data_IF_090651075925
#
_entry.id   IF_090651075925
#
_cell.length_a   1.000
_cell.length_b   1.000
_cell.length_c   1.000
_cell.angle_alpha   90.00
_cell.angle_beta   90.00
_cell.angle_gamma   90.00
#
_symmetry.space_group_name_H-M   'P 1'
#
loop_
_entity.id
_entity.type
_entity.pdbx_description
1 polymer ?
#
# COMPACT_ATOMS: atom_id res chain seq x y z
N UNK A 1 49.82 10.00 -2.01
CA UNK A 1 48.98 8.70 -2.78
C UNK A 1 48.07 8.53 -1.65
N UNK A 2 48.01 8.96 -0.68
CA UNK A 2 46.75 8.93 0.58
C UNK A 2 45.90 9.73 0.11
N UNK A 3 46.24 10.91 -0.21
CA UNK A 3 44.67 12.23 -0.90
C UNK A 3 43.87 11.57 -1.93
N UNK A 4 44.72 10.99 -2.67
CA UNK A 4 43.80 10.39 -3.96
C UNK A 4 43.24 8.80 -3.34
N UNK A 5 43.16 8.25 -2.56
CA UNK A 5 42.56 7.15 -1.93
C UNK A 5 41.57 8.08 -1.47
N UNK A 6 40.91 8.83 -0.96
CA UNK A 6 40.37 9.60 -0.06
C UNK A 6 38.87 9.78 -1.02
N UNK A 7 39.71 10.83 -2.32
CA UNK A 7 38.97 10.87 -3.46
C UNK A 7 38.24 10.00 -4.00
N UNK A 8 38.90 8.78 -4.29
CA UNK A 8 38.08 7.58 -4.87
C UNK A 8 36.84 7.17 -3.51
N UNK A 9 37.31 7.31 -2.58
CA UNK A 9 36.69 6.91 -1.56
C UNK A 9 34.86 7.66 -1.37
N UNK A 10 35.57 9.18 -1.73
CA UNK A 10 34.33 10.01 -1.61
C UNK A 10 33.81 9.82 -3.25
N UNK A 11 34.11 9.46 -4.01
CA UNK A 11 33.59 9.00 -5.32
C UNK A 11 32.49 7.71 -5.34
N UNK A 12 32.74 6.67 -4.52
CA UNK A 12 32.13 5.48 -4.02
C UNK A 12 31.24 5.72 -3.20
N UNK A 13 31.64 7.18 -2.36
CA UNK A 13 30.08 7.37 -1.21
C UNK A 13 29.31 7.97 -1.91
N UNK A 14 29.22 8.69 -2.72
CA UNK A 14 28.26 9.91 -3.55
C UNK A 14 27.48 9.04 -4.53
N UNK A 15 27.97 7.82 -4.82
CA UNK A 15 26.86 7.01 -5.38
C UNK A 15 26.18 6.06 -4.39
N UNK A 16 26.40 6.28 -3.30
CA UNK A 16 25.51 5.14 -2.02
C UNK A 16 24.17 5.46 -1.67
N UNK A 17 23.63 6.60 -2.63
CA UNK A 17 22.47 6.63 -2.12
C UNK A 17 21.38 6.48 -3.59
N UNK A 18 21.42 5.06 -3.87
CA UNK A 18 20.84 4.08 -5.10
C UNK A 18 19.57 3.48 -4.13
N UNK A 19 18.07 3.69 -4.14
CA UNK A 19 17.24 2.69 -3.41
C UNK A 19 16.71 1.90 -4.39
N UNK A 20 17.20 0.54 -4.25
CA UNK A 20 16.27 -0.30 -5.29
C UNK A 20 15.20 -1.00 -4.54
N UNK A 21 14.22 -1.13 -5.75
CA UNK A 21 13.00 -1.63 -4.94
C UNK A 21 12.30 -2.75 -6.34
N UNK A 22 12.46 -4.74 -5.82
CA UNK A 22 11.89 -5.35 -6.24
C UNK A 22 10.42 -5.84 -6.39
N UNK A 23 9.91 -5.75 -7.34
CA UNK A 23 8.74 -6.25 -7.43
C UNK A 23 8.46 -7.37 -8.09
N UNK A 24 7.59 -8.67 -7.73
CA UNK A 24 7.79 -9.55 -8.11
C UNK A 24 5.76 -10.01 -8.25
N UNK A 25 5.15 -8.95 -7.98
CA UNK A 25 3.70 -9.40 -8.52
C UNK A 25 2.89 -7.89 -8.59
N UNK A 26 2.20 -7.79 -9.44
CA UNK A 26 1.36 -6.89 -9.48
C UNK A 26 -0.36 -7.21 -8.98
N UNK A 27 -0.72 -5.76 -8.81
CA UNK A 27 -2.35 -6.38 -8.53
C UNK A 27 -2.93 -5.28 -8.90
N UNK A 28 -4.44 -5.23 -9.71
CA UNK A 28 -5.31 -4.04 -10.23
C UNK A 28 -6.57 -4.19 -9.61
N UNK A 29 -6.95 -3.22 -8.73
CA UNK A 29 -8.22 -3.28 -8.02
C UNK A 29 -9.18 -2.24 -9.02
N UNK A 30 -10.50 -2.67 -9.00
CA UNK A 30 -11.53 -2.05 -9.34
C UNK A 30 -12.48 -1.40 -8.45
N UNK A 31 -12.45 0.37 -8.32
CA UNK A 31 -13.67 0.46 -7.52
C UNK A 31 -14.98 0.56 -8.17
N UNK A 32 -16.03 0.18 -7.21
CA UNK A 32 -17.35 0.40 -8.14
C UNK A 32 -18.33 1.39 -7.87
N UNK A 33 -17.76 2.45 -7.06
CA UNK A 33 -18.04 4.19 -7.58
C UNK A 33 -17.89 4.68 -8.02
N UNK A 34 -16.64 4.93 -8.59
CA UNK A 34 -15.57 5.78 -9.48
C UNK A 34 -14.98 5.15 -10.70
N UNK A 35 -15.44 3.77 -10.60
CA UNK A 35 -14.94 3.35 -12.06
C UNK A 35 -13.15 2.48 -12.11
N UNK A 36 -12.37 4.15 -11.42
CA UNK A 36 -11.34 4.16 -11.36
C UNK A 36 -10.37 3.14 -10.50
N UNK A 37 -9.38 2.19 -11.50
CA UNK A 37 -8.40 1.60 -10.82
C UNK A 37 -7.15 2.13 -10.10
N UNK A 38 -7.10 1.15 -8.76
CA UNK A 38 -6.28 1.26 -7.81
C UNK A 38 -4.85 0.27 -8.13
N UNK A 39 -3.43 0.20 -8.87
CA UNK A 39 -2.71 -0.60 -9.08
C UNK A 39 -1.73 -0.65 -7.46
N UNK A 40 -1.33 -1.73 -7.61
CA UNK A 40 -0.26 -2.17 -6.61
C UNK A 40 1.18 -3.25 -6.96
N UNK A 41 2.15 -2.75 -6.89
CA UNK A 41 3.03 -3.44 -6.93
C UNK A 41 3.93 -3.69 -5.42
N UNK A 42 4.28 -5.64 -5.09
CA UNK A 42 4.28 -5.81 -4.09
C UNK A 42 5.99 -6.90 -4.51
N UNK A 43 6.52 -6.88 -2.90
CA UNK A 43 7.23 -7.98 -2.79
C UNK A 43 6.72 -9.22 -2.50
N UNK A 44 6.67 -10.40 -2.75
CA UNK A 44 6.22 -11.94 -2.36
C UNK A 44 6.80 -11.79 -0.95
N UNK A 45 8.08 -11.62 -1.03
CA UNK A 45 9.06 -11.89 -0.01
C UNK A 45 9.23 -10.79 1.06
N UNK A 46 9.15 -9.61 0.78
CA UNK A 46 9.50 -8.66 1.31
C UNK A 46 7.98 -7.42 1.76
N UNK A 47 8.08 -7.24 2.84
CA UNK A 47 6.89 -6.31 3.38
C UNK A 47 7.07 -5.17 3.68
N UNK A 48 8.58 -4.89 3.53
CA UNK A 48 8.59 -3.35 3.98
C UNK A 48 8.33 -2.01 3.25
N UNK A 49 8.13 -2.72 1.71
CA UNK A 49 7.67 -1.81 0.84
C UNK A 49 6.61 -1.68 0.03
N UNK A 50 6.01 -1.19 -0.70
CA UNK A 50 4.91 -1.38 -2.14
C UNK A 50 5.18 -0.13 -2.64
N UNK A 51 4.91 -0.09 -4.40
CA UNK A 51 4.12 0.89 -4.87
C UNK A 51 3.29 0.62 -5.00
N UNK A 52 2.01 1.66 -4.32
CA UNK A 52 0.97 2.06 -5.23
C UNK A 52 0.80 2.77 -6.39
N UNK A 53 -0.23 2.69 -7.10
CA UNK A 53 -0.77 3.82 -8.17
C UNK A 53 -2.19 4.13 -8.06
N UNK A 54 -2.40 5.05 -8.28
CA UNK A 54 -4.02 5.78 -7.98
C UNK A 54 -4.47 7.09 -8.85
N UNK A 55 -5.58 7.15 -9.20
CA UNK A 55 -5.93 8.33 -10.29
C UNK A 55 -6.95 9.23 -9.36
N UNK A 56 -6.72 10.68 -8.81
CA UNK A 56 -7.38 11.35 -8.27
C UNK A 56 -7.53 12.44 -9.41
N UNK A 57 -8.70 12.70 -9.26
CA UNK A 57 -9.50 13.75 -10.41
C UNK A 57 -8.41 13.41 -11.72
N UNK A 58 -7.57 14.37 -12.32
CA UNK A 58 -7.26 14.02 -13.71
C UNK A 58 -5.98 13.52 -13.76
N UNK A 59 -5.68 13.10 -12.94
CA UNK A 59 -3.93 13.21 -12.23
C UNK A 59 -3.80 11.36 -11.70
N UNK A 60 -2.99 10.93 -12.54
CA UNK A 60 -2.77 9.92 -11.61
C UNK A 60 -1.12 9.87 -11.19
N UNK A 61 -1.26 9.54 -9.77
CA UNK A 61 -0.32 9.40 -9.02
C UNK A 61 0.34 8.28 -8.60
N UNK A 62 1.50 8.23 -7.75
CA UNK A 62 2.37 6.93 -7.90
C UNK A 62 3.14 7.43 -6.61
N UNK A 63 3.31 6.04 -6.23
CA UNK A 63 4.22 6.25 -4.58
C UNK A 63 4.91 5.40 -4.03
N UNK A 64 6.57 4.70 -4.03
CA UNK A 64 6.94 3.78 -2.69
C UNK A 64 6.91 4.23 -1.67
N UNK A 65 6.08 3.32 -1.17
CA UNK A 65 6.30 3.41 0.37
C UNK A 65 7.00 2.22 1.10
N UNK A 66 7.64 3.23 2.11
CA UNK A 66 9.21 2.46 2.56
C UNK A 66 8.86 2.71 3.91
N UNK A 67 8.65 1.28 4.79
CA UNK A 67 8.24 1.51 6.15
C UNK A 67 9.29 1.30 6.69
N UNK A 68 10.55 0.45 6.45
CA UNK A 68 11.63 -0.13 7.16
C UNK A 68 12.59 1.60 7.09
N UNK A 69 12.41 2.27 6.25
CA UNK A 69 13.24 3.57 6.05
C UNK A 69 12.56 4.49 6.35
N UNK A 70 11.50 4.24 6.60
CA UNK A 70 10.55 5.39 6.87
C UNK A 70 10.53 6.54 5.99
N UNK A 71 10.39 6.47 4.39
CA UNK A 71 10.10 7.15 3.45
C UNK A 71 9.26 7.12 2.54
N UNK A 72 8.79 8.24 2.03
CA UNK A 72 7.73 7.74 0.70
C UNK A 72 8.40 8.72 -0.36
N UNK A 73 8.21 8.16 -1.37
CA UNK A 73 8.89 8.24 -2.46
C UNK A 73 7.48 8.84 -3.60
N UNK A 74 7.30 10.07 -4.41
CA UNK A 74 6.32 10.18 -4.81
C UNK A 74 6.29 10.74 -6.43
N UNK A 75 5.63 10.21 -6.91
CA UNK A 75 5.79 10.28 -8.91
C UNK A 75 4.31 10.81 -9.45
N UNK A 76 4.37 11.79 -10.12
CA UNK A 76 3.56 12.19 -11.14
C UNK A 76 3.45 11.20 -12.43
N UNK A 77 2.70 10.31 -12.44
CA UNK A 77 2.45 8.79 -13.75
C UNK A 77 1.42 9.61 -14.87
N UNK A 78 2.18 9.28 -16.14
CA UNK A 78 1.70 10.02 -17.37
C UNK A 78 1.62 8.27 -18.17
N UNK A 79 0.55 8.07 -18.94
CA UNK A 79 0.11 7.13 -19.55
C UNK A 79 0.71 7.71 -21.30
N UNK A 80 1.40 6.86 -21.79
CA UNK A 80 1.71 7.20 -22.99
C UNK A 80 1.03 6.24 -24.25
N UNK A 81 1.28 6.29 -25.01
CA UNK A 81 1.03 5.13 -26.18
C UNK A 81 1.92 3.67 -25.83
N UNK A 82 1.38 2.87 -25.36
CA UNK A 82 2.12 1.85 -24.96
C UNK A 82 3.31 1.85 -23.81
N UNK A 83 3.01 3.26 -23.04
CA UNK A 83 4.10 2.57 -21.85
C UNK A 83 3.57 3.26 -20.83
N UNK A 84 3.99 3.05 -19.19
CA UNK A 84 3.38 4.13 -18.74
C UNK A 84 5.02 4.53 -17.69
N UNK A 85 5.00 5.96 -17.94
CA UNK A 85 5.74 6.60 -17.40
C UNK A 85 6.26 7.25 -15.95
N UNK A 86 6.99 7.06 -15.14
CA UNK A 86 6.93 7.35 -13.72
C UNK A 86 7.72 9.14 -13.69
N UNK A 87 7.17 10.07 -13.53
CA UNK A 87 8.16 11.10 -13.26
C UNK A 87 8.14 11.44 -11.51
N UNK A 88 9.33 11.10 -11.23
CA UNK A 88 9.72 11.70 -9.74
C UNK A 88 9.43 12.78 -9.52
N UNK A 89 8.97 13.62 -8.05
CA UNK A 89 8.54 14.28 -7.59
C UNK A 89 9.15 14.91 -6.77
N UNK A 90 9.25 13.96 -5.98
CA UNK A 90 10.04 14.09 -4.88
C UNK A 90 10.20 13.50 -3.56
N UNK A 91 10.93 12.86 -2.37
CA UNK A 91 10.78 12.18 -1.35
C UNK A 91 10.42 12.59 -0.08
N UNK A 92 9.66 12.32 1.02
CA UNK A 92 9.66 12.76 2.39
C UNK A 92 9.52 11.51 3.29
N UNK A 93 9.62 11.93 4.63
CA UNK A 93 9.64 11.22 5.55
C UNK A 93 8.19 10.87 5.81
N UNK A 94 7.99 9.23 5.95
CA UNK A 94 6.89 8.62 6.01
C UNK A 94 6.54 9.12 7.46
N UNK A 95 5.27 9.86 7.28
CA UNK A 95 4.60 9.77 9.03
C UNK A 95 3.18 9.27 8.95
N UNK A 96 3.76 8.19 9.57
CA UNK A 96 3.18 7.13 10.44
C UNK A 96 1.91 7.40 11.48
N UNK A 97 0.89 7.78 10.74
CA UNK A 97 -0.20 8.65 11.22
C UNK A 97 -0.83 7.61 12.49
N UNK A 98 -0.43 7.98 13.36
CA UNK A 98 -1.38 7.60 14.70
C UNK A 98 -2.75 7.90 14.18
N UNK A 99 -3.72 6.58 14.25
CA UNK A 99 -5.05 7.53 14.12
C UNK A 99 -5.04 8.30 15.47
N UNK A 100 -5.55 9.72 15.61
CA UNK A 100 -6.16 10.20 16.27
C UNK A 100 -7.34 9.59 16.92
N UNK A 101 -8.08 8.84 16.44
CA UNK A 101 -9.65 8.53 16.58
C UNK A 101 -8.98 6.94 17.34
N UNK A 102 -9.52 6.83 18.55
CA UNK A 102 -9.47 5.35 18.86
C UNK A 102 -10.30 4.47 18.94
N UNK A 103 -10.50 3.99 17.85
CA UNK A 103 -11.46 3.09 17.42
C UNK A 103 -11.01 1.82 18.12
N UNK A 104 -12.63 0.73 18.30
CA UNK A 104 -12.72 -0.72 18.59
C UNK A 104 -13.32 -1.70 17.66
N UNK A 105 -12.59 -2.84 17.55
CA UNK A 105 -13.34 -3.73 16.50
C UNK A 105 -13.67 -5.03 16.99
N UNK A 106 -14.58 -5.59 16.43
CA UNK A 106 -14.83 -7.11 16.45
C UNK A 106 -14.53 -7.01 15.34
N UNK A 107 -13.42 -8.34 14.72
CA UNK A 107 -12.93 -9.19 13.91
C UNK A 107 -13.50 -10.84 14.06
N UNK A 108 -14.43 -11.14 12.83
CA UNK A 108 -15.00 -12.37 12.68
C UNK A 108 -14.14 -12.79 11.05
N UNK A 109 -13.45 -14.75 11.48
CA UNK A 109 -13.04 -14.66 10.22
C UNK A 109 -13.57 -16.28 10.23
N UNK A 110 -13.73 -16.64 8.91
CA UNK A 110 -14.52 -18.05 8.22
C UNK A 110 -13.67 -18.21 7.26
N UNK A 111 -13.10 -19.72 7.10
CA UNK A 111 -12.61 -20.10 5.78
C UNK A 111 -13.48 -20.52 5.01
N UNK A 112 -13.26 -20.24 3.77
CA UNK A 112 -14.45 -20.38 3.01
C UNK A 112 -13.78 -21.52 2.03
N UNK A 113 -12.42 -22.37 2.27
CA UNK A 113 -12.46 -23.29 1.23
C UNK A 113 -10.14 -23.30 1.95
N UNK A 114 -9.73 -23.81 1.04
CA UNK A 114 -8.24 -24.35 1.55
C UNK A 114 -7.65 -22.85 1.35
N UNK A 115 -7.85 -22.53 0.20
CA UNK A 115 -7.28 -20.88 -0.55
C UNK A 115 -7.92 -19.82 0.07
N UNK A 116 -9.38 -19.96 0.85
CA UNK A 116 -9.73 -18.61 0.99
C UNK A 116 -10.28 -18.36 2.45
N UNK A 117 -10.21 -16.70 2.82
CA UNK A 117 -10.96 -16.66 4.25
C UNK A 117 -11.88 -15.47 3.97
N UNK A 118 -13.05 -15.45 4.59
CA UNK A 118 -13.57 -14.38 4.99
C UNK A 118 -13.42 -13.98 6.13
N UNK A 119 -12.89 -12.57 5.80
CA UNK A 119 -13.27 -11.83 7.29
C UNK A 119 -14.35 -10.31 7.73
N UNK A 120 -14.95 -10.48 8.23
CA UNK A 120 -15.94 -8.97 8.82
C UNK A 120 -15.09 -8.68 9.82
N UNK A 121 -15.09 -6.83 10.23
CA UNK A 121 -14.16 -6.16 10.73
C UNK A 121 -15.57 -5.79 10.96
N UNK A 122 -16.23 -5.17 12.50
CA UNK A 122 -16.85 -4.37 12.99
C UNK A 122 -15.98 -3.19 13.63
N UNK A 123 -16.45 -2.09 13.33
CA UNK A 123 -15.84 -0.58 13.61
C UNK A 123 -16.69 0.16 15.03
N UNK A 124 -16.29 0.37 16.08
CA UNK A 124 -16.62 0.83 16.94
C UNK A 124 -15.92 2.13 17.18
N UNK A 125 -17.06 2.96 17.85
CA UNK A 125 -16.35 4.46 17.73
C UNK A 125 -15.95 4.61 19.84
N UNK A 126 -16.45 3.61 20.18
CA UNK A 126 -17.00 3.49 21.71
C UNK A 126 -16.64 2.16 22.64
N UNK A 127 -15.84 2.25 23.97
CA UNK A 127 -15.51 0.93 24.10
C UNK A 127 -16.66 0.39 24.86
N UNK A 128 -18.04 0.09 24.62
CA UNK A 128 -19.26 -0.68 25.25
C UNK A 128 -19.59 -1.05 24.09
N UNK A 129 -18.93 -0.69 22.72
CA UNK A 129 -19.73 -1.16 21.47
C UNK A 129 -20.88 -1.09 21.33
N UNK A 130 -21.91 -0.45 21.62
CA UNK A 130 -23.36 -0.12 21.65
C UNK A 130 -23.78 -0.47 20.15
N UNK A 131 -22.77 0.04 19.16
CA UNK A 131 -23.42 0.39 17.33
C UNK A 131 -22.01 0.95 16.74
N UNK A 132 -22.15 -0.16 15.35
CA UNK A 132 -20.90 -0.43 14.60
C UNK A 132 -21.08 1.41 14.29
N UNK A 133 -19.94 1.99 13.77
CA UNK A 133 -19.64 2.89 13.14
C UNK A 133 -19.27 2.77 11.12
N UNK A 134 -18.62 1.50 11.27
CA UNK A 134 -18.10 1.21 10.03
C UNK A 134 -18.34 -0.77 10.03
N UNK A 135 -18.33 -0.94 9.02
CA UNK A 135 -18.64 -2.02 8.30
C UNK A 135 -17.80 -2.70 6.98
N UNK A 136 -16.30 -3.67 7.54
CA UNK A 136 -15.25 -3.84 6.73
C UNK A 136 -15.67 -5.56 6.40
N UNK A 137 -15.91 -5.71 5.29
CA UNK A 137 -15.85 -7.27 4.75
C UNK A 137 -14.59 -7.73 3.04
N UNK A 138 -13.95 -8.85 3.69
CA UNK A 138 -12.58 -9.22 2.96
C UNK A 138 -13.18 -10.27 2.88
N UNK A 139 -12.93 -10.58 1.28
CA UNK A 139 -12.63 -12.10 1.36
C UNK A 139 -10.89 -12.20 0.79
N UNK A 140 -10.01 -13.00 1.70
CA UNK A 140 -8.57 -13.02 1.14
C UNK A 140 -8.54 -14.31 0.58
N UNK A 141 -7.51 -14.11 -0.59
CA UNK A 141 -6.92 -15.28 -1.09
C UNK A 141 -5.64 -15.36 0.10
N UNK A 142 -5.80 -16.79 0.38
CA UNK A 142 -3.79 -16.73 1.19
C UNK A 142 -2.71 -17.70 0.40
N UNK A 143 -3.48 -17.76 -1.00
CA UNK A 143 -2.35 -18.52 -1.59
C UNK A 143 -0.80 -18.04 -1.45
N UNK A 144 -0.93 -16.33 -0.66
CA UNK A 144 0.60 -15.73 -0.79
C UNK A 144 0.23 -15.34 0.36
N UNK A 145 1.51 -15.11 1.17
CA UNK A 145 2.01 -14.39 2.64
C UNK A 145 2.58 -13.09 2.73
N UNK A 146 1.27 -12.16 1.79
CA UNK A 146 1.63 -10.73 1.71
C UNK A 146 0.45 -9.96 2.77
N UNK A 147 1.06 -9.06 3.62
CA UNK A 147 0.57 -8.17 4.56
C UNK A 147 -0.32 -7.67 3.82
N UNK A 148 -1.95 -7.95 4.05
CA UNK A 148 -2.42 -7.28 3.76
C UNK A 148 -2.90 -5.45 4.25
N UNK A 149 -1.30 -5.38 5.26
CA UNK A 149 -1.59 -3.73 5.54
C UNK A 149 -1.71 -2.84 4.79
N UNK A 150 -0.62 -3.37 3.66
CA UNK A 150 -0.20 -2.08 2.92
C UNK A 150 -1.30 -1.91 1.52
N UNK A 151 -1.98 -2.90 1.17
CA UNK A 151 -2.92 -2.72 0.43
C UNK A 151 -4.58 -2.41 0.97
N UNK A 152 -4.80 -2.66 2.11
CA UNK A 152 -6.18 -2.26 3.12
C UNK A 152 -5.83 -1.00 3.57
N UNK A 153 -4.85 0.23 4.16
CA UNK A 153 -4.97 0.71 4.30
C UNK A 153 -5.56 2.30 3.49
N UNK A 154 -5.26 1.74 2.40
CA UNK A 154 -5.76 2.67 1.07
C UNK A 154 -7.27 2.59 0.97
N UNK A 155 -7.40 1.49 1.21
CA UNK A 155 -8.93 1.35 0.48
C UNK A 155 -10.21 1.63 2.21
N UNK A 156 -9.61 1.44 3.38
CA UNK A 156 -10.42 1.75 5.09
C UNK A 156 -10.09 3.07 5.12
N UNK A 157 -9.34 3.91 4.58
CA UNK A 157 -8.85 5.25 5.05
C UNK A 157 -8.51 4.71 6.14
N UNK A 158 -7.06 4.09 6.31
CA UNK A 158 -6.75 3.52 7.65
C UNK A 158 -7.90 3.20 8.65
N UNK A 159 -8.49 3.41 8.68
CA UNK A 159 -9.81 2.70 9.91
C UNK A 159 -9.01 1.14 10.06
N UNK A 160 -8.70 0.10 9.70
CA UNK A 160 -8.18 -0.87 10.10
C UNK A 160 -6.62 -0.68 10.27
N UNK A 161 -5.92 0.15 10.61
CA UNK A 161 -4.84 -0.15 10.55
C UNK A 161 -4.08 -0.42 11.78
N UNK A 162 -5.28 -0.67 13.17
CA UNK A 162 -4.50 -0.68 14.51
C UNK A 162 -5.00 -2.67 14.40
N UNK A 163 -5.51 -2.82 14.01
CA UNK A 163 -5.83 -4.22 13.78
C UNK A 163 -5.53 -5.21 12.68
N UNK A 164 -4.85 -4.82 11.72
CA UNK A 164 -4.04 -5.40 10.30
C UNK A 164 -3.11 -6.73 10.63
N UNK A 165 -2.61 -6.17 11.97
CA UNK A 165 -1.94 -8.09 12.53
C UNK A 165 -2.90 -9.02 12.91
N UNK A 166 -3.76 -8.49 13.36
CA UNK A 166 -4.85 -9.52 13.80
C UNK A 166 -6.37 -10.33 12.36
N UNK A 167 -5.53 -9.97 11.20
CA UNK A 167 -6.31 -10.18 9.72
C UNK A 167 -5.52 -11.27 9.32
N UNK A 168 -6.32 -12.63 8.60
CA UNK A 168 -5.11 -13.49 8.58
C UNK A 168 -4.32 -13.02 6.93
N UNK A 169 -2.93 -13.40 7.22
CA UNK A 169 -2.50 -12.66 6.13
C UNK A 169 -2.98 -13.26 4.48
N UNK A 170 -2.65 -12.67 3.44
CA UNK A 170 -3.02 -12.74 2.17
C UNK A 170 -2.95 -11.55 1.11
N UNK A 171 -4.25 -11.43 0.06
CA UNK A 171 -4.28 -10.66 -0.97
C UNK A 171 -5.69 -10.50 -0.59
N UNK A 172 -6.30 -9.57 -0.32
CA UNK A 172 -7.68 -9.27 -0.38
C UNK A 172 -8.28 -9.30 -2.24
N UNK A 173 -9.26 -10.06 -2.23
CA UNK A 173 -9.71 -10.32 -3.91
C UNK A 173 -11.18 -9.30 -3.69
N UNK A 174 -11.42 -9.31 -2.45
CA UNK A 174 -12.89 -8.65 -2.39
C UNK A 174 -13.08 -7.39 -1.32
N UNK A 175 -13.07 -5.78 -1.06
CA UNK A 175 -13.32 -5.55 -0.19
C UNK A 175 -14.05 -4.28 -0.28
N UNK A 176 -15.47 -4.94 0.79
CA UNK A 176 -16.67 -3.74 1.03
C UNK A 176 -16.09 -3.10 2.27
N UNK A 177 -16.45 -1.40 2.27
CA UNK A 177 -16.18 -1.00 2.95
C UNK A 177 -17.79 0.46 3.30
N UNK A 178 -18.26 -0.56 4.63
CA UNK A 178 -19.47 0.94 4.72
C UNK A 178 -18.94 1.68 5.39
N UNK A 179 -18.74 3.02 5.56
CA UNK A 179 -17.84 4.16 6.59
C UNK A 179 -19.05 4.63 7.14
N UNK A 180 -18.42 5.64 8.15
CA UNK A 180 -19.67 6.18 9.47
C UNK A 180 -20.19 6.94 8.78
N UNK A 181 -20.14 7.86 7.10
CA UNK A 181 -20.99 8.76 6.60
C UNK A 181 -21.73 8.23 5.53
N UNK A 182 -22.25 6.93 5.80
CA UNK A 182 -23.23 6.18 5.04
C UNK A 182 -22.58 5.58 3.75
N UNK A 183 -21.46 6.21 3.13
CA UNK A 183 -20.89 5.96 1.75
C UNK A 183 -20.40 4.23 1.53
N UNK A 184 -20.80 3.72 0.85
CA UNK A 184 -20.32 2.15 0.51
C UNK A 184 -19.62 2.16 -0.63
N UNK A 185 -18.42 1.73 -0.28
CA UNK A 185 -17.62 1.23 -0.81
C UNK A 185 -17.10 -0.31 -1.53
N UNK A 186 -17.16 -0.48 -2.64
CA UNK A 186 -16.35 -1.79 -3.09
C UNK A 186 -15.54 -1.97 -4.17
N UNK A 187 -14.02 -2.21 -3.68
CA UNK A 187 -13.53 -3.04 -4.54
C UNK A 187 -12.95 -4.12 -5.23
N UNK A 188 -12.85 -4.57 -5.95
CA UNK A 188 -12.65 -6.07 -6.73
C UNK A 188 -11.16 -6.42 -7.59
N UNK A 189 -10.64 -7.63 -6.82
CA UNK A 189 -8.99 -7.73 -7.63
C UNK A 189 -9.81 -8.28 -8.99
N UNK A 190 -9.57 -6.83 -10.40
CA UNK A 190 -9.43 -7.78 -11.36
C UNK A 190 -8.30 -7.95 -12.03
N UNK A 191 -7.12 -7.96 -11.48
CA UNK A 191 -6.08 -8.40 -12.67
C UNK A 191 -4.90 -8.78 -11.52
N UNK A 192 -4.23 -9.84 -11.25
CA UNK A 192 -3.56 -10.70 -10.53
C UNK A 192 -1.91 -11.35 -11.54
N UNK A 193 -1.00 -10.11 -11.57
CA UNK A 193 -0.01 -10.99 -12.26
C UNK A 193 1.32 -10.96 -11.60
N UNK A 194 2.01 -12.08 -12.20
CA UNK A 194 3.69 -12.24 -11.71
C UNK A 194 4.54 -11.58 -12.98
N UNK A 195 5.03 -10.33 -11.82
CA UNK A 195 6.18 -9.51 -12.60
C UNK A 195 7.57 -9.81 -12.31
N UNK A 196 8.07 -8.97 -12.73
CA UNK A 196 10.05 -8.73 -12.22
C UNK A 196 10.18 -7.71 -12.79
N UNK A 197 10.22 -6.80 -11.55
CA UNK A 197 10.00 -5.13 -12.14
C UNK A 197 11.26 -4.25 -11.03
N UNK A 198 12.52 -4.12 -11.18
CA UNK A 198 13.05 -3.45 -10.46
C UNK A 198 12.83 -1.92 -10.66
N UNK A 199 12.39 -1.15 -9.67
CA UNK A 199 12.69 0.15 -9.33
C UNK A 199 13.79 1.18 -8.78
N UNK A 200 14.76 2.14 -9.72
CA UNK A 200 16.08 2.56 -9.17
C UNK A 200 15.35 3.46 -8.35
N UNK A 201 15.70 4.26 -7.86
CA UNK A 201 15.50 5.64 -7.36
C UNK A 201 16.81 6.42 -6.88
N UNK A 202 17.40 7.20 -7.55
CA UNK A 202 18.60 8.09 -8.06
C UNK A 202 18.34 9.61 -7.14
N UNK A 203 19.49 9.96 -6.54
CA UNK A 203 19.62 11.19 -6.33
C UNK A 203 18.52 11.81 -5.77
N UNK A 204 17.80 10.99 -4.28
CA UNK A 204 16.97 11.20 -2.93
C UNK A 204 17.32 12.09 -2.41
N UNK A 205 16.52 13.55 -2.89
CA UNK A 205 16.62 15.16 -1.71
C UNK A 205 14.97 14.63 -1.12
N UNK A 206 14.95 14.01 0.77
CA UNK A 206 14.20 14.45 1.15
C UNK A 206 13.55 15.95 1.88
N UNK A 207 12.19 16.00 1.38
CA UNK A 207 11.81 17.32 1.56
C UNK A 207 11.16 17.05 3.42
N UNK A 208 11.45 18.15 3.87
CA UNK A 208 10.91 18.09 5.15
C UNK A 208 9.66 19.10 5.37
N UNK A 209 8.23 18.55 5.11
CA UNK A 209 7.14 19.32 5.26
C UNK A 209 6.58 19.52 6.71
#
# INVERSE_FOLDING_TARGET
>A
MKKFALFILFFFCKSLFCQEYHFDGFLEYKNSISGNNSLYFYNSNNKVYYLNVYKKFETIYGGIRDTENKILHEYGVTNKVNSIKFNYLFSRKLKLKKNSRKYFYDITEKKIDSSKTEVIILVYNDKKKKKSSSKIELIIDNSELIANENILFSFTDGIVNDVNSKITPGIPISIKVDFPTGLKCYYTLIKKEKTNTILTVDNVKIKNF
#
